data_IF_586465255325
#
_entry.id   IF_586465255325
#
_cell.length_a   1.000
_cell.length_b   1.000
_cell.length_c   1.000
_cell.angle_alpha   90.00
_cell.angle_beta   90.00
_cell.angle_gamma   90.00
#
_symmetry.space_group_name_H-M   'P 1'
#
loop_
_entity.id
_entity.type
_entity.pdbx_description
1 polymer ?
#
# COMPACT_ATOMS: atom_id res chain seq x y z
N UNK A 1 -31.59 -9.46 16.50
CA UNK A 1 -31.27 -10.76 15.93
C UNK A 1 -32.12 -11.30 14.86
N UNK A 2 -32.27 -10.97 13.63
CA UNK A 2 -32.61 -11.41 11.93
C UNK A 2 -31.41 -11.49 11.63
N UNK A 3 -31.64 -12.93 11.03
CA UNK A 3 -31.10 -13.23 10.14
C UNK A 3 -31.88 -13.55 8.60
N UNK A 4 -31.37 -12.67 7.60
CA UNK A 4 -32.53 -12.55 6.41
C UNK A 4 -31.66 -13.37 5.07
N UNK A 5 -31.99 -14.91 4.97
CA UNK A 5 -31.61 -15.85 4.38
C UNK A 5 -31.44 -15.11 2.69
N UNK A 6 -30.37 -15.46 2.25
CA UNK A 6 -30.76 -15.48 1.09
C UNK A 6 -30.87 -16.68 0.38
N UNK A 7 -32.07 -16.64 -0.78
CA UNK A 7 -32.32 -17.63 -1.68
C UNK A 7 -31.46 -18.14 -2.83
N UNK A 8 -30.35 -19.16 -2.67
CA UNK A 8 -29.40 -19.14 -3.74
C UNK A 8 -30.59 -19.89 -5.14
N UNK A 9 -30.84 -19.14 -6.27
CA UNK A 9 -31.22 -19.70 -7.58
C UNK A 9 -30.16 -20.08 -7.95
N UNK A 10 -29.47 -20.88 -8.10
CA UNK A 10 -28.61 -21.71 -8.86
C UNK A 10 -28.46 -21.40 -10.82
N UNK A 11 -28.00 -20.58 -11.44
CA UNK A 11 -27.70 -20.59 -12.63
C UNK A 11 -26.92 -21.64 -13.14
N UNK A 12 -26.74 -22.04 -14.29
CA UNK A 12 -26.26 -23.26 -15.06
C UNK A 12 -24.43 -22.73 -14.78
N UNK A 13 -23.53 -23.36 -14.29
CA UNK A 13 -22.28 -23.48 -14.67
C UNK A 13 -22.32 -23.92 -16.39
N UNK A 14 -21.74 -22.35 -17.07
CA UNK A 14 -21.12 -22.80 -18.70
C UNK A 14 -19.82 -22.27 -18.32
N UNK A 15 -19.04 -22.75 -19.18
CA UNK A 15 -17.66 -22.40 -18.91
C UNK A 15 -17.24 -21.47 -19.59
N UNK A 16 -15.67 -20.72 -19.03
CA UNK A 16 -15.04 -19.17 -19.56
C UNK A 16 -15.63 -18.07 -19.55
N UNK A 17 -15.62 -17.82 -18.38
CA UNK A 17 -15.58 -16.29 -18.03
C UNK A 17 -14.43 -15.54 -17.22
N UNK A 18 -13.33 -14.90 -18.03
CA UNK A 18 -12.05 -14.46 -17.04
C UNK A 18 -12.62 -13.65 -15.89
N UNK A 19 -12.23 -13.55 -14.88
CA UNK A 19 -12.07 -12.62 -14.04
C UNK A 19 -11.95 -10.99 -14.54
N UNK A 20 -12.55 -10.26 -13.76
CA UNK A 20 -12.24 -8.92 -14.22
C UNK A 20 -13.88 -8.34 -15.07
N UNK A 21 -14.83 -8.63 -14.39
CA UNK A 21 -15.72 -7.13 -14.88
C UNK A 21 -16.81 -7.44 -13.66
N UNK A 22 -16.90 -6.46 -12.44
CA UNK A 22 -18.03 -6.78 -11.51
C UNK A 22 -17.98 -5.23 -11.92
N UNK A 23 -19.74 -5.07 -12.67
CA UNK A 23 -20.24 -4.06 -12.44
C UNK A 23 -21.13 -4.40 -11.46
N UNK A 24 -21.35 -3.71 -10.21
CA UNK A 24 -21.99 -3.43 -8.97
C UNK A 24 -23.03 -2.36 -9.73
N UNK A 25 -23.91 -2.78 -10.25
CA UNK A 25 -25.21 -2.09 -10.53
C UNK A 25 -25.82 -2.07 -9.32
N UNK A 26 -26.97 -0.70 -8.69
CA UNK A 26 -27.54 -0.31 -8.11
C UNK A 26 -29.17 -1.28 -8.61
N UNK A 27 -29.20 -1.83 -7.08
CA UNK A 27 -30.67 -2.43 -7.28
C UNK A 27 -32.12 -1.13 -6.19
N UNK A 28 -33.09 -1.30 -6.74
CA UNK A 28 -34.52 -0.20 -6.24
C UNK A 28 -34.64 -0.11 -4.86
N UNK A 29 -33.99 -0.57 -3.71
CA UNK A 29 -34.36 -0.93 -2.25
C UNK A 29 -33.41 -0.54 -1.18
N UNK A 30 -32.23 0.29 -1.92
CA UNK A 30 -31.16 0.41 -0.95
C UNK A 30 -32.15 1.80 -0.18
N UNK A 31 -32.17 1.62 1.60
CA UNK A 31 -32.71 2.50 2.45
C UNK A 31 -32.12 2.30 3.53
N UNK A 32 -30.74 3.46 3.34
CA UNK A 32 -30.02 3.77 4.38
C UNK A 32 -29.76 5.40 4.15
N UNK A 33 -30.12 6.37 4.48
CA UNK A 33 -29.97 7.61 4.58
C UNK A 33 -28.35 8.03 4.58
N UNK A 34 -27.50 8.66 3.53
CA UNK A 34 -26.49 9.45 3.42
C UNK A 34 -24.90 8.60 4.07
N UNK A 35 -24.85 7.53 4.40
CA UNK A 35 -23.79 7.33 4.96
C UNK A 35 -22.26 7.38 3.89
N UNK A 36 -22.84 7.22 3.02
CA UNK A 36 -21.72 6.92 1.96
C UNK A 36 -21.35 8.37 0.97
N UNK A 37 -21.68 9.63 1.27
CA UNK A 37 -21.78 10.65 0.55
C UNK A 37 -22.54 11.14 -0.49
N UNK A 38 -22.66 12.09 -0.47
CA UNK A 38 -23.88 12.78 -1.60
C UNK A 38 -24.03 12.15 -3.09
N UNK A 39 -25.60 12.21 -3.44
CA UNK A 39 -25.47 11.05 -4.80
C UNK A 39 -24.50 11.64 -5.44
N UNK A 40 -23.78 10.36 -6.28
CA UNK A 40 -22.75 10.55 -7.30
C UNK A 40 -21.29 9.71 -6.86
N UNK A 41 -21.73 9.82 -4.93
CA UNK A 41 -20.48 8.99 -4.34
C UNK A 41 -20.12 7.43 -4.85
N UNK A 42 -18.77 7.30 -5.52
CA UNK A 42 -18.20 5.89 -5.73
C UNK A 42 -17.45 5.76 -4.34
N UNK A 43 -17.82 4.29 -3.90
CA UNK A 43 -17.01 3.97 -2.57
C UNK A 43 -15.67 3.31 -3.42
N UNK A 44 -15.03 2.98 -2.45
CA UNK A 44 -13.72 2.14 -2.95
C UNK A 44 -13.98 0.35 -1.99
N UNK A 45 -13.97 -0.76 -2.88
CA UNK A 45 -14.23 -1.73 -2.01
C UNK A 45 -12.39 -2.08 -1.63
N UNK A 46 -12.48 -1.80 -0.47
CA UNK A 46 -11.20 -2.17 0.06
C UNK A 46 -10.96 -3.56 0.44
N UNK A 47 -11.81 -4.46 0.98
CA UNK A 47 -12.30 -6.02 0.89
C UNK A 47 -13.11 -6.56 0.81
N UNK A 48 -12.93 -7.74 0.16
CA UNK A 48 -14.18 -8.84 0.32
C UNK A 48 -13.99 -9.78 0.85
N UNK A 49 -15.32 -10.17 1.53
CA UNK A 49 -14.89 -11.03 2.65
C UNK A 49 -16.38 -12.33 1.68
N UNK A 50 -15.94 -13.44 2.47
CA UNK A 50 -17.05 -14.62 2.03
C UNK A 50 -18.27 -14.68 2.43
N UNK A 51 -18.83 -13.93 3.37
CA UNK A 51 -20.31 -12.81 3.12
C UNK A 51 -20.59 -11.18 3.06
N UNK A 52 -19.15 -10.48 2.15
CA UNK A 52 -19.93 -9.44 1.41
C UNK A 52 -18.96 -8.43 1.37
N UNK A 53 -19.52 -7.21 1.03
CA UNK A 53 -18.28 -6.11 0.80
C UNK A 53 -18.40 -5.11 1.78
N UNK A 54 -17.17 -5.66 2.78
CA UNK A 54 -16.89 -4.60 4.13
C UNK A 54 -16.17 -2.99 3.40
N UNK A 55 -17.30 -2.04 3.80
CA UNK A 55 -16.51 -0.72 3.98
C UNK A 55 -16.57 -0.10 5.20
N UNK A 56 -15.61 -0.25 5.73
CA UNK A 56 -14.96 0.21 6.83
C UNK A 56 -14.59 1.56 7.30
N UNK A 57 -15.57 3.07 7.23
CA UNK A 57 -14.23 4.31 7.33
C UNK A 57 -13.59 4.48 8.64
N UNK A 58 -12.66 4.09 8.80
CA UNK A 58 -11.85 4.33 9.84
C UNK A 58 -11.40 5.90 10.00
N UNK A 59 -11.58 6.71 10.55
CA UNK A 59 -11.44 8.14 10.86
C UNK A 59 -10.11 8.06 11.71
N UNK A 60 -8.94 8.19 10.92
CA UNK A 60 -7.56 8.19 11.18
C UNK A 60 -7.39 9.64 10.83
N UNK A 61 -7.77 10.73 10.93
CA UNK A 61 -7.24 12.08 10.00
C UNK A 61 -5.89 11.84 10.86
N UNK A 62 -4.71 11.58 11.05
CA UNK A 62 -3.37 11.95 11.34
C UNK A 62 -3.09 12.91 10.34
N UNK A 63 -2.25 13.84 10.76
CA UNK A 63 -1.69 14.82 9.82
C UNK A 63 -0.94 14.78 8.84
N UNK A 64 -1.29 15.15 7.39
CA UNK A 64 -0.82 14.70 6.22
C UNK A 64 0.78 15.11 5.93
N UNK A 65 1.04 16.45 6.87
CA UNK A 65 2.49 16.92 7.08
C UNK A 65 3.61 15.80 7.27
N UNK A 66 3.51 14.88 8.15
CA UNK A 66 4.13 14.20 8.92
C UNK A 66 5.03 13.27 7.86
N UNK A 67 4.73 13.02 6.85
CA UNK A 67 5.04 11.75 5.82
C UNK A 67 6.09 12.45 4.16
N UNK A 68 6.44 13.52 4.51
CA UNK A 68 6.43 14.50 3.31
C UNK A 68 7.80 14.79 3.32
N UNK A 69 8.69 14.80 4.89
CA UNK A 69 10.02 14.74 4.91
C UNK A 69 11.10 13.74 5.35
N UNK A 70 11.88 13.87 4.19
CA UNK A 70 12.75 12.72 4.30
C UNK A 70 14.00 13.19 4.98
N UNK A 71 14.57 12.68 6.06
CA UNK A 71 15.92 12.93 6.11
C UNK A 71 17.45 12.17 5.74
N UNK A 72 18.20 12.90 5.40
CA UNK A 72 19.22 12.28 4.78
C UNK A 72 20.22 11.34 5.57
N UNK A 73 19.63 11.27 7.14
CA UNK A 73 20.41 10.21 8.08
C UNK A 73 19.94 9.09 8.13
N UNK A 74 18.44 8.78 8.02
CA UNK A 74 17.90 7.94 8.14
C UNK A 74 17.68 7.28 7.12
N UNK A 75 17.16 5.89 7.09
CA UNK A 75 16.83 5.39 5.94
C UNK A 75 15.68 5.46 5.46
N UNK A 76 15.48 5.48 3.93
CA UNK A 76 14.75 6.63 3.13
C UNK A 76 13.48 5.61 3.31
N UNK A 77 12.40 6.86 3.04
CA UNK A 77 10.80 6.18 3.24
C UNK A 77 11.04 4.98 1.93
N UNK A 78 10.06 4.63 2.17
CA UNK A 78 9.57 3.35 1.45
C UNK A 78 10.32 2.01 1.98
N UNK A 79 11.68 1.68 2.49
CA UNK A 79 12.73 1.07 2.86
C UNK A 79 12.00 0.16 3.90
N UNK A 80 12.19 -1.34 3.97
CA UNK A 80 11.54 -2.02 4.32
C UNK A 80 12.59 -3.29 5.41
N UNK A 81 11.65 -2.66 6.09
CA UNK A 81 12.15 -3.60 7.78
C UNK A 81 12.16 -4.61 8.45
N UNK A 82 11.87 -5.22 9.13
CA UNK A 82 11.68 -6.04 10.74
C UNK A 82 12.39 -5.69 11.97
N UNK A 83 11.95 -6.02 12.86
CA UNK A 83 12.31 -5.80 14.36
C UNK A 83 13.73 -6.24 14.42
N UNK A 84 14.64 -5.46 14.92
CA UNK A 84 16.22 -5.82 15.15
C UNK A 84 16.28 -6.21 16.73
N UNK A 85 17.46 -6.47 17.24
CA UNK A 85 17.84 -7.17 18.77
C UNK A 85 17.46 -6.54 20.06
N UNK A 86 16.84 -4.77 19.38
CA UNK A 86 17.27 -4.32 20.30
C UNK A 86 15.41 -3.52 20.93
N UNK A 87 14.36 -4.73 19.90
CA UNK A 87 13.01 -5.21 20.08
C UNK A 87 12.67 -5.64 21.28
N UNK A 88 11.73 -4.05 21.98
CA UNK A 88 11.11 -4.45 23.28
C UNK A 88 9.42 -4.25 22.96
N UNK A 89 8.79 -3.86 22.15
CA UNK A 89 7.69 -3.85 21.58
C UNK A 89 6.38 -4.96 21.51
N UNK A 90 7.02 -6.25 22.19
CA UNK A 90 6.33 -7.41 21.69
C UNK A 90 5.56 -7.48 20.68
N UNK A 91 4.72 -7.85 20.45
CA UNK A 91 4.20 -8.91 18.68
C UNK A 91 3.59 -7.46 17.93
N UNK A 92 3.95 -6.27 18.16
CA UNK A 92 3.42 -5.67 17.01
C UNK A 92 3.41 -5.43 16.08
N UNK A 93 4.50 -6.27 15.64
CA UNK A 93 4.66 -6.49 14.41
C UNK A 93 4.29 -7.68 13.79
N UNK A 94 3.76 -8.24 14.91
CA UNK A 94 3.39 -10.15 14.29
C UNK A 94 4.69 -11.17 13.98
N UNK A 95 6.01 -10.73 14.46
CA UNK A 95 6.92 -11.35 13.37
C UNK A 95 7.16 -11.16 12.03
N UNK A 96 6.17 -10.30 11.42
CA UNK A 96 6.64 -9.75 10.07
C UNK A 96 7.63 -8.47 10.11
N UNK A 97 7.31 -8.44 8.44
CA UNK A 97 8.15 -7.00 8.03
C UNK A 97 7.22 -6.01 7.60
N UNK A 98 7.67 -4.80 7.75
CA UNK A 98 7.30 -3.73 7.76
C UNK A 98 7.70 -2.71 6.89
N UNK A 99 6.99 -1.12 6.31
CA UNK A 99 7.86 -0.08 6.07
C UNK A 99 7.79 1.35 6.24
N UNK A 100 9.48 1.66 6.43
CA UNK A 100 9.31 2.87 6.52
C UNK A 100 8.66 4.07 5.89
N UNK A 101 7.25 4.45 6.29
CA UNK A 101 6.78 5.57 6.46
C UNK A 101 6.69 7.04 6.71
N UNK A 102 7.56 7.72 7.47
CA UNK A 102 7.96 8.88 8.06
C UNK A 102 9.25 8.69 9.08
N UNK A 103 9.51 9.92 9.23
CA UNK A 103 10.86 10.42 10.16
C UNK A 103 10.37 10.84 11.33
N UNK A 104 11.26 10.76 12.26
CA UNK A 104 11.43 11.80 13.56
C UNK A 104 12.94 12.29 13.55
N UNK A 105 13.53 12.78 13.07
CA UNK A 105 14.63 13.25 12.70
C UNK A 105 15.30 13.52 14.12
N UNK A 106 15.10 14.28 14.87
CA UNK A 106 14.88 15.17 16.26
C UNK A 106 15.32 14.19 17.21
N UNK A 107 14.39 12.91 16.85
CA UNK A 107 14.79 11.47 18.23
C UNK A 107 15.56 10.30 16.93
N UNK A 108 16.15 10.08 16.54
CA UNK A 108 16.44 8.97 14.85
C UNK A 108 15.54 8.45 15.18
N UNK A 109 14.17 8.72 14.83
CA UNK A 109 13.46 7.63 14.73
C UNK A 109 12.50 7.33 13.51
N UNK A 110 12.32 6.58 13.25
CA UNK A 110 11.18 5.98 12.04
C UNK A 110 10.43 5.34 12.00
N UNK A 111 9.09 5.90 11.53
CA UNK A 111 7.86 5.42 11.64
C UNK A 111 7.58 4.81 10.80
N UNK A 112 7.01 3.28 10.84
CA UNK A 112 6.89 1.92 10.29
C UNK A 112 5.38 1.70 10.48
N UNK A 113 4.99 1.34 9.29
CA UNK A 113 3.68 0.74 8.98
C UNK A 113 4.26 -1.10 9.07
N UNK A 114 3.54 -1.67 9.83
CA UNK A 114 3.39 -3.40 9.80
C UNK A 114 2.86 -4.03 8.47
N UNK A 115 2.97 -4.66 7.68
CA UNK A 115 2.87 -5.40 6.22
C UNK A 115 1.45 -6.49 7.62
N UNK A 116 1.54 -7.16 8.40
CA UNK A 116 0.82 -7.88 8.88
C UNK A 116 -1.04 -7.42 9.88
N UNK A 117 -0.51 -6.25 10.76
CA UNK A 117 -1.03 -5.30 11.72
C UNK A 117 -1.73 -3.83 11.06
N UNK A 118 -0.68 -3.46 10.27
CA UNK A 118 -1.14 -2.16 9.61
C UNK A 118 -1.51 -1.22 10.48
N UNK A 119 -0.21 -1.54 11.77
CA UNK A 119 -0.13 -0.25 12.62
C UNK A 119 0.65 0.29 12.43
N UNK A 120 0.77 1.75 13.19
CA UNK A 120 2.32 2.31 13.00
C UNK A 120 2.79 2.78 13.99
N UNK A 121 3.93 3.45 14.21
CA UNK A 121 4.66 3.60 15.55
C UNK A 121 6.30 4.15 14.90
N UNK A 122 6.44 4.37 16.10
CA UNK A 122 7.89 5.22 15.99
C UNK A 122 8.99 4.26 16.61
N UNK A 123 10.01 4.24 15.89
CA UNK A 123 11.02 3.09 16.01
C UNK A 123 12.52 3.99 16.05
N UNK A 124 13.30 3.77 17.25
CA UNK A 124 15.10 4.10 17.14
C UNK A 124 15.86 3.46 16.03
N UNK A 125 16.19 3.67 15.10
CA UNK A 125 16.80 3.71 14.30
C UNK A 125 18.23 3.89 14.76
N UNK A 126 19.44 2.85 15.20
CA UNK A 126 20.54 3.28 14.68
C UNK A 126 21.63 2.09 13.73
N UNK A 127 22.39 3.09 12.87
CA UNK A 127 23.29 2.09 12.23
C UNK A 127 24.11 0.97 12.91
N UNK A 128 24.06 0.88 14.18
CA UNK A 128 24.76 0.20 14.78
C UNK A 128 23.82 -1.01 14.98
N UNK A 129 24.56 -1.96 15.80
CA UNK A 129 23.87 -3.48 16.11
C UNK A 129 22.93 -3.57 16.98
N UNK A 130 22.23 -2.19 17.85
CA UNK A 130 21.15 -2.25 18.83
C UNK A 130 20.49 -1.33 18.35
N UNK A 131 19.79 -1.55 16.94
CA UNK A 131 18.69 -0.58 16.63
C UNK A 131 16.92 -1.58 17.05
N UNK A 132 16.43 -0.64 16.79
CA UNK A 132 14.81 -1.55 17.33
C UNK A 132 14.31 -1.95 16.36
N UNK A 133 15.12 -1.79 14.86
CA UNK A 133 14.50 -2.56 13.75
C UNK A 133 15.72 -2.19 12.98
N UNK A 134 15.26 -3.31 11.94
CA UNK A 134 16.69 -3.27 11.06
C UNK A 134 16.23 -3.42 9.99
N UNK A 135 17.36 -2.59 7.92
CA UNK A 135 16.51 -2.61 6.89
C UNK A 135 16.53 -4.16 6.30
N UNK A 136 15.94 -4.96 6.15
CA UNK A 136 16.00 -5.85 5.07
C UNK A 136 15.33 -5.70 3.61
N UNK A 137 15.74 -6.33 2.37
CA UNK A 137 15.64 -6.58 1.35
C UNK A 137 14.62 -7.44 0.94
N UNK A 138 13.55 -7.49 1.93
CA UNK A 138 12.63 -8.41 1.86
C UNK A 138 11.24 -7.68 1.22
N UNK A 139 10.57 -8.19 0.04
CA UNK A 139 10.11 -6.91 -0.92
C UNK A 139 8.42 -7.66 -0.22
N UNK A 140 7.38 -6.47 -0.77
CA UNK A 140 5.90 -6.56 0.17
C UNK A 140 5.47 -7.56 -0.44
N UNK A 141 4.61 -8.27 0.30
CA UNK A 141 3.26 -9.67 -0.37
C UNK A 141 2.10 -8.99 0.38
N UNK A 142 1.26 -9.22 -0.88
CA UNK A 142 0.01 -8.25 -0.88
C UNK A 142 -0.87 -10.05 -0.45
N UNK A 143 -2.18 -9.94 0.46
CA UNK A 143 -2.40 -10.65 0.89
C UNK A 143 -3.60 -10.91 -0.30
N UNK A 144 -4.15 -11.91 -0.55
CA UNK A 144 -5.19 -11.80 -1.70
C UNK A 144 -6.20 -10.95 -1.91
N UNK A 145 -6.67 -10.41 -0.84
CA UNK A 145 -7.46 -9.30 -0.69
C UNK A 145 -6.78 -7.73 -0.54
N UNK A 146 -5.58 -7.68 -0.84
CA UNK A 146 -5.34 -6.29 -0.73
C UNK A 146 -5.32 -6.29 -2.62
N UNK A 147 -5.31 -5.03 -2.78
CA UNK A 147 -5.06 -4.33 -4.05
C UNK A 147 -3.60 -3.66 -4.09
N UNK A 148 -3.36 -2.40 -4.02
CA UNK A 148 -2.41 -1.21 -3.46
C UNK A 148 -2.46 -1.18 -1.90
N UNK A 149 -1.49 -1.17 -1.44
CA UNK A 149 -0.60 -1.08 -0.10
C UNK A 149 0.35 -0.53 0.51
N UNK A 150 -0.04 -0.08 1.52
CA UNK A 150 1.77 0.70 1.73
C UNK A 150 2.98 -0.42 1.71
N UNK A 151 4.20 -0.05 1.07
CA UNK A 151 5.31 -0.83 0.83
C UNK A 151 5.55 -1.46 -0.78
N UNK A 152 3.94 -1.58 -1.76
CA UNK A 152 4.17 -1.87 -2.25
C UNK A 152 4.95 -1.40 -3.67
N UNK A 153 5.58 -1.75 -4.42
CA UNK A 153 6.32 -1.49 -5.83
C UNK A 153 5.54 -0.72 -6.87
N UNK A 154 5.54 0.62 -7.30
CA UNK A 154 4.83 0.88 -8.32
C UNK A 154 5.76 1.58 -9.91
N UNK A 155 4.91 1.31 -10.85
CA UNK A 155 4.85 1.88 -11.86
C UNK A 155 4.08 2.35 -12.47
N UNK A 156 4.38 3.37 -13.64
CA UNK A 156 3.61 4.55 -14.42
C UNK A 156 1.92 3.23 -15.27
N UNK A 157 0.86 3.67 -14.93
CA UNK A 157 -0.41 2.97 -15.23
C UNK A 157 -0.65 3.19 -16.27
N UNK A 158 -1.75 2.89 -16.96
CA UNK A 158 -2.30 3.29 -18.07
C UNK A 158 -2.86 4.73 -18.29
N UNK A 159 -3.56 5.42 -16.73
CA UNK A 159 -3.58 6.73 -16.98
C UNK A 159 -3.08 7.68 -16.43
N UNK A 160 -1.55 7.61 -16.46
CA UNK A 160 -1.10 8.48 -16.47
C UNK A 160 -0.65 9.85 -16.66
N UNK A 161 -1.08 10.66 -16.18
CA UNK A 161 -1.07 12.16 -16.55
C UNK A 161 -0.33 13.21 -16.10
N UNK A 162 1.04 12.56 -15.06
CA UNK A 162 1.66 13.78 -14.22
C UNK A 162 3.38 14.11 -15.33
N UNK A 163 3.36 14.00 -16.26
CA UNK A 163 4.77 14.23 -16.79
C UNK A 163 5.21 12.75 -16.98
N UNK A 164 6.60 13.97 -16.09
CA UNK A 164 7.89 13.41 -15.73
C UNK A 164 8.09 13.52 -13.91
N UNK A 165 6.98 13.49 -13.22
CA UNK A 165 6.93 13.58 -11.69
C UNK A 165 8.14 11.86 -11.09
N UNK A 166 7.76 11.03 -12.00
CA UNK A 166 8.74 9.63 -11.24
C UNK A 166 9.81 9.21 -11.82
N UNK A 167 10.27 10.93 -12.61
CA UNK A 167 12.64 10.75 -12.82
C UNK A 167 12.23 10.18 -14.19
N UNK A 168 11.96 8.55 -14.68
CA UNK A 168 12.18 8.26 -15.52
C UNK A 168 10.98 7.50 -15.86
N UNK A 169 10.37 6.95 -17.29
CA UNK A 169 9.32 6.25 -17.65
C UNK A 169 9.66 5.43 -17.02
N UNK A 170 10.53 4.06 -16.65
CA UNK A 170 10.19 3.18 -16.30
C UNK A 170 11.03 3.21 -15.06
N UNK A 171 10.96 4.43 -13.49
CA UNK A 171 11.29 4.21 -12.65
C UNK A 171 10.09 3.80 -11.72
N UNK A 172 10.73 3.02 -10.72
CA UNK A 172 9.77 2.13 -9.55
C UNK A 172 9.35 3.00 -8.31
N UNK A 173 8.28 3.82 -8.11
CA UNK A 173 7.94 4.42 -6.53
C UNK A 173 7.99 3.35 -5.88
N UNK A 174 7.60 3.70 -4.34
CA UNK A 174 7.15 2.82 -3.30
C UNK A 174 6.23 3.26 -2.66
N UNK A 175 5.20 2.66 -2.48
CA UNK A 175 3.74 3.35 -1.93
C UNK A 175 3.91 3.50 -0.06
N UNK A 176 3.87 4.74 0.33
CA UNK A 176 3.74 5.43 1.40
C UNK A 176 2.44 5.58 2.16
N UNK A 177 1.64 5.51 1.57
CA UNK A 177 0.19 5.44 2.45
C UNK A 177 -0.79 5.45 1.20
N UNK A 178 -2.22 4.70 1.33
CA UNK A 178 -2.91 4.79 0.47
C UNK A 178 -4.36 5.72 1.15
N UNK A 179 -5.33 6.25 0.66
CA UNK A 179 -6.29 7.38 1.35
C UNK A 179 -7.71 6.04 0.72
N UNK A 180 -8.39 6.64 1.45
CA UNK A 180 -10.02 6.42 1.41
C UNK A 180 -10.39 6.75 -0.28
N UNK A 181 -10.09 7.83 -0.63
CA UNK A 181 -10.83 8.10 -1.74
C UNK A 181 -9.79 8.11 -3.22
N UNK A 182 -9.00 6.69 -2.98
CA UNK A 182 -7.94 6.55 -3.95
C UNK A 182 -6.75 6.68 -4.18
N UNK A 183 -6.25 7.54 -3.83
CA UNK A 183 -5.29 8.68 -3.82
C UNK A 183 -4.18 8.01 -3.06
N UNK A 184 -3.10 7.24 -3.80
CA UNK A 184 -2.10 6.66 -3.21
C UNK A 184 -0.83 7.87 -3.23
N UNK A 185 0.00 8.19 -2.00
CA UNK A 185 1.09 9.08 -1.77
C UNK A 185 2.23 7.62 -2.60
N UNK A 186 2.91 8.11 -3.29
CA UNK A 186 4.54 7.39 -4.10
C UNK A 186 5.44 7.91 -3.40
N UNK A 187 6.24 7.61 -2.96
CA UNK A 187 7.99 8.31 -3.49
C UNK A 187 9.00 7.58 -4.76
N UNK A 188 9.72 8.31 -5.35
CA UNK A 188 9.90 7.84 -6.65
C UNK A 188 11.47 7.91 -6.55
N UNK A 189 12.54 7.17 -6.93
CA UNK A 189 14.06 7.29 -6.75
C UNK A 189 14.57 8.78 -6.81
N UNK A 190 13.83 9.89 -7.39
CA UNK A 190 14.18 11.13 -7.57
C UNK A 190 14.10 11.72 -6.04
N UNK A 191 13.59 10.95 -4.95
CA UNK A 191 13.12 11.68 -3.53
C UNK A 191 11.58 12.44 -3.73
N UNK A 192 11.30 12.73 -4.78
CA UNK A 192 9.90 13.11 -5.24
C UNK A 192 8.70 12.17 -4.65
N UNK A 193 7.69 13.16 -3.98
CA UNK A 193 6.67 12.19 -3.59
C UNK A 193 5.44 13.40 -4.06
N UNK A 194 4.23 12.00 -4.27
CA UNK A 194 2.88 12.87 -4.59
C UNK A 194 1.90 11.76 -4.68
N UNK A 195 0.72 12.22 -4.65
CA UNK A 195 -0.40 11.92 -4.71
C UNK A 195 -0.74 11.19 -6.27
N UNK A 196 -1.18 9.62 -6.21
CA UNK A 196 -1.76 9.37 -8.15
C UNK A 196 -3.06 8.46 -7.37
N UNK A 197 -3.81 8.51 -8.86
CA UNK A 197 -4.92 7.90 -8.75
C UNK A 197 -4.63 6.24 -8.39
N UNK A 198 -5.44 5.63 -8.09
CA UNK A 198 -5.71 4.46 -8.04
C UNK A 198 -7.21 4.01 -7.42
N UNK A 199 -7.80 3.92 -8.45
CA UNK A 199 -9.26 3.86 -8.37
C UNK A 199 -10.21 5.36 -8.20
N UNK A 200 -9.26 6.75 -7.70
CA UNK A 200 -10.48 7.22 -8.00
C UNK A 200 -10.52 8.06 -8.86
N UNK A 201 -11.98 8.49 -9.49
CA UNK A 201 -12.56 8.67 -10.52
C UNK A 201 -12.12 7.65 -11.42
N UNK A 202 -12.08 6.84 -11.09
CA UNK A 202 -11.92 5.45 -12.18
C UNK A 202 -10.94 5.02 -12.34
N UNK A 203 -9.89 6.11 -12.49
CA UNK A 203 -8.48 5.99 -12.96
C UNK A 203 -7.27 5.63 -11.88
N UNK A 204 -6.37 4.55 -13.40
CA UNK A 204 -5.31 3.88 -12.67
C UNK A 204 -4.25 4.99 -12.83
N UNK A 205 -3.53 5.51 -12.41
CA UNK A 205 -2.46 6.16 -12.64
C UNK A 205 -1.33 5.24 -12.36
N UNK A 206 -1.12 4.56 -11.48
CA UNK A 206 -0.49 3.45 -10.61
C UNK A 206 -0.45 1.66 -11.09
N UNK A 207 0.32 1.51 -11.60
CA UNK A 207 0.20 -0.19 -12.29
C UNK A 207 1.43 -0.68 -10.63
N UNK A 208 1.29 -1.86 -10.22
CA UNK A 208 1.85 -2.71 -8.83
C UNK A 208 2.82 -3.26 -9.73
N UNK A 209 4.25 -3.39 -8.86
CA UNK A 209 5.20 -4.04 -9.66
C UNK A 209 5.23 -5.35 -8.72
N UNK A 210 5.26 -6.74 -9.22
CA UNK A 210 5.48 -7.72 -8.37
C UNK A 210 7.00 -8.09 -8.67
N UNK A 211 7.79 -8.26 -7.10
CA UNK A 211 9.02 -8.53 -7.23
C UNK A 211 9.50 -9.81 -7.97
N UNK A 212 8.59 -10.66 -8.44
CA UNK A 212 8.38 -11.76 -8.57
C UNK A 212 8.68 -12.01 -10.05
N UNK A 213 8.33 -10.85 -10.37
CA UNK A 213 7.81 -10.49 -12.60
C UNK A 213 9.09 -10.00 -12.76
N UNK A 214 9.56 -8.88 -12.46
CA UNK A 214 10.83 -8.12 -12.78
C UNK A 214 12.25 -8.55 -12.65
N UNK A 215 12.09 -9.51 -11.56
CA UNK A 215 13.85 -10.22 -11.85
C UNK A 215 14.65 -10.69 -13.09
N UNK A 216 13.66 -10.29 -13.66
CA UNK A 216 13.91 -10.79 -15.34
C UNK A 216 14.72 -9.15 -15.90
N UNK A 217 14.57 -7.80 -15.16
CA UNK A 217 15.06 -7.01 -15.56
C UNK A 217 15.81 -6.39 -14.77
N UNK A 218 16.06 -6.68 -13.96
CA UNK A 218 17.34 -6.08 -12.73
C UNK A 218 18.62 -7.31 -12.72
N UNK A 219 18.89 -7.71 -13.79
CA UNK A 219 20.08 -9.00 -13.56
C UNK A 219 21.03 -7.78 -14.43
N UNK A 220 21.07 -6.80 -15.27
CA UNK A 220 21.49 -6.68 -16.32
C UNK A 220 22.34 -5.31 -15.48
N UNK A 221 22.69 -4.88 -14.36
CA UNK A 221 24.05 -3.92 -13.81
C UNK A 221 24.64 -3.96 -12.45
N UNK A 222 25.05 -5.33 -12.06
CA UNK A 222 25.82 -5.48 -10.99
C UNK A 222 27.36 -5.97 -11.07
N UNK A 223 27.94 -5.71 -11.53
CA UNK A 223 29.82 -5.97 -12.30
C UNK A 223 30.17 -5.03 -11.18
N UNK A 224 30.34 -5.05 -9.61
CA UNK A 224 31.29 -4.78 -9.05
C UNK A 224 32.40 -6.22 -8.50
N UNK A 225 33.48 -6.21 -9.14
CA UNK A 225 34.25 -7.16 -8.86
C UNK A 225 34.72 -6.69 -8.03
N UNK A 226 34.83 -6.93 -6.36
CA UNK A 226 36.14 -6.77 -5.23
C UNK A 226 37.61 -6.93 -5.85
N UNK A 227 38.28 -5.43 -5.98
CA UNK A 227 39.61 -5.81 -6.19
C UNK A 227 39.79 -6.43 -4.72
N UNK A 228 40.86 -7.29 -5.32
CA UNK A 228 42.19 -7.73 -4.09
C UNK A 228 42.93 -6.96 -3.84
#
# INVERSE_FOLDING_TARGET
MEVLAFHTQSLPLDTKTSAFDLNILRWEHWRYDDQDGTPGAVGVVLKVQEDGIVVEAQKQQHSIQKYHTESSNLPPLGTRVRRGIAWDKSQQDCDGPGTIVGHNESRSQVCIEWDLTGQRNFYYFNDMERSEVVVVEEPRVLQPYELIVTGCCVKRGKSWMYGNDNDTPDAIGVVLSVREDGMVLVRWPNKSKNYYRYGADGYFDLEICSPHEDQTLLGASNHFTPKM
#
